data_IF_120412470522
#
_entry.id   IF_120412470522
#
_cell.length_a   1.000
_cell.length_b   1.000
_cell.length_c   1.000
_cell.angle_alpha   90.00
_cell.angle_beta   90.00
_cell.angle_gamma   90.00
#
_symmetry.space_group_name_H-M   'P 1'
#
loop_
_entity.id
_entity.type
_entity.pdbx_description
1 polymer ?
#
# COMPACT_ATOMS: atom_id res chain seq x y z
N UNK A 1 -10.25 -12.81 5.30
CA UNK A 1 -9.33 -12.08 5.72
C UNK A 1 -8.16 -11.73 4.63
N UNK A 2 -7.48 -13.17 4.66
CA UNK A 2 -6.28 -13.43 4.31
C UNK A 2 -6.27 -13.70 2.70
N UNK A 3 -7.57 -14.70 2.17
CA UNK A 3 -7.78 -15.13 0.92
C UNK A 3 -5.97 -16.38 0.64
N UNK A 4 -6.17 -17.04 1.74
CA UNK A 4 -4.47 -18.01 1.52
C UNK A 4 -3.47 -17.76 1.24
N UNK A 5 -2.80 -16.34 1.63
CA UNK A 5 -1.66 -16.37 1.53
C UNK A 5 -1.01 -16.24 3.45
N UNK A 6 -0.09 -17.30 3.81
CA UNK A 6 0.30 -17.39 4.98
C UNK A 6 0.66 -16.52 5.78
N UNK A 7 1.86 -15.34 4.65
CA UNK A 7 2.82 -14.18 4.74
C UNK A 7 1.35 -13.37 5.35
N UNK A 8 1.00 -13.01 4.40
CA UNK A 8 -0.09 -11.87 4.96
C UNK A 8 -1.08 -12.19 6.28
N UNK A 9 -1.32 -13.58 6.45
CA UNK A 9 -2.03 -13.68 7.51
C UNK A 9 -1.04 -13.88 8.90
N UNK A 10 0.52 -14.24 8.58
CA UNK A 10 1.49 -13.80 10.21
C UNK A 10 1.47 -12.23 10.41
N UNK A 11 1.33 -11.60 9.26
CA UNK A 11 1.71 -10.01 9.38
C UNK A 11 0.61 -9.67 10.00
N UNK A 12 -0.62 -10.09 9.48
CA UNK A 12 -2.14 -9.61 10.04
C UNK A 12 -2.07 -10.09 11.70
N UNK A 13 -1.84 -10.85 12.26
CA UNK A 13 -1.55 -11.19 13.35
C UNK A 13 -0.78 -11.00 14.38
N UNK A 14 0.60 -10.61 14.17
CA UNK A 14 1.08 -9.95 14.95
C UNK A 14 2.11 -8.34 14.57
N UNK A 15 1.45 -7.75 13.31
CA UNK A 15 1.39 -5.99 13.08
C UNK A 15 0.29 -5.67 13.51
N UNK A 16 -0.36 -4.80 14.60
CA UNK A 16 -1.19 -3.77 14.74
C UNK A 16 -0.93 -2.88 13.30
N UNK A 17 0.00 -2.26 13.16
CA UNK A 17 0.38 -1.35 12.13
C UNK A 17 -0.33 -1.63 11.13
N UNK A 18 0.08 -3.05 10.67
CA UNK A 18 -0.39 -3.81 9.26
C UNK A 18 -2.33 -3.79 9.55
N UNK A 19 -2.58 -3.79 10.77
CA UNK A 19 -4.40 -4.11 10.72
C UNK A 19 -5.03 -2.65 10.69
N UNK A 20 -4.17 -2.05 11.22
CA UNK A 20 -5.05 -0.66 11.47
C UNK A 20 -4.78 0.51 9.64
N UNK A 21 -3.56 -0.09 9.34
CA UNK A 21 -3.49 0.40 7.39
C UNK A 21 -4.52 -0.15 6.97
N UNK A 22 -5.01 -1.86 6.55
CA UNK A 22 -5.99 -2.41 6.71
C UNK A 22 -7.38 -2.09 6.64
N UNK A 23 -7.81 -1.88 7.61
CA UNK A 23 -8.58 -1.21 8.50
C UNK A 23 -9.11 0.30 7.58
N UNK A 24 -8.08 0.91 7.34
CA UNK A 24 -8.14 2.14 6.50
C UNK A 24 -8.70 1.91 5.27
N UNK A 25 -7.94 1.34 4.62
CA UNK A 25 -7.98 0.84 2.87
C UNK A 25 -9.13 0.46 2.70
N UNK A 26 -10.07 -0.31 3.67
CA UNK A 26 -11.61 -1.04 3.57
C UNK A 26 -12.28 0.10 3.75
N UNK A 27 -12.19 0.99 4.64
CA UNK A 27 -12.82 2.19 4.27
C UNK A 27 -12.84 2.94 3.45
N UNK A 28 -12.23 3.36 2.58
CA UNK A 28 -11.82 3.56 1.33
C UNK A 28 -13.01 3.92 0.63
N UNK A 29 -13.89 2.64 0.23
CA UNK A 29 -15.18 2.83 -0.62
C UNK A 29 -16.59 3.64 0.08
N UNK A 30 -16.08 3.96 1.39
CA UNK A 30 -17.26 4.78 2.03
C UNK A 30 -17.16 6.04 2.15
N UNK A 31 -15.97 6.77 1.20
CA UNK A 31 -15.42 7.67 1.54
C UNK A 31 -15.32 8.47 -0.27
N UNK A 32 -15.91 7.43 -0.64
CA UNK A 32 -15.58 8.31 -2.55
C UNK A 32 -16.58 9.09 -3.09
N UNK A 33 -17.72 9.48 -2.38
CA UNK A 33 -19.14 9.76 -2.96
C UNK A 33 -18.89 10.96 -3.89
N UNK A 34 -17.98 12.05 -3.21
CA UNK A 34 -17.55 13.19 -3.83
C UNK A 34 -15.88 13.21 -4.64
N UNK A 35 -15.58 14.21 -5.09
CA UNK A 35 -14.35 14.33 -6.08
C UNK A 35 -13.32 14.82 -5.24
N UNK A 36 -13.76 15.26 -3.85
CA UNK A 36 -12.56 15.77 -3.06
C UNK A 36 -12.36 14.47 -2.03
N UNK A 37 -13.70 13.88 -1.88
CA UNK A 37 -13.02 12.51 -1.04
C UNK A 37 -12.21 11.62 -1.98
N UNK A 38 -12.38 11.64 -3.29
CA UNK A 38 -11.72 10.56 -3.76
C UNK A 38 -10.33 11.15 -3.92
N UNK A 39 -10.08 12.29 -3.89
CA UNK A 39 -8.73 13.19 -3.89
C UNK A 39 -7.89 12.65 -2.47
N UNK A 40 -8.58 13.00 -1.37
CA UNK A 40 -8.24 12.69 -0.11
C UNK A 40 -7.49 11.59 -0.20
N UNK A 41 -8.90 10.74 -0.04
CA UNK A 41 -8.89 8.99 -0.25
C UNK A 41 -7.53 8.95 -0.80
N UNK A 42 -6.75 9.01 -1.99
CA UNK A 42 -5.84 8.79 -2.54
C UNK A 42 -4.41 9.09 -1.83
N UNK A 43 -4.67 10.45 -1.71
CA UNK A 43 -3.32 11.38 -0.78
C UNK A 43 -3.18 10.52 0.34
N UNK A 44 -4.13 10.03 1.51
CA UNK A 44 -3.93 9.14 2.40
C UNK A 44 -3.35 8.11 2.41
N UNK A 45 -4.19 6.99 0.45
CA UNK A 45 -3.27 6.16 1.13
C UNK A 45 -2.05 5.64 0.51
N UNK A 46 -1.99 6.86 -0.34
CA UNK A 46 0.00 6.99 -0.85
C UNK A 46 0.76 7.27 0.38
N UNK A 47 0.59 8.28 1.29
CA UNK A 47 1.63 8.49 2.07
C UNK A 47 1.47 7.37 3.23
N UNK A 48 0.33 6.75 3.62
CA UNK A 48 0.26 5.75 4.27
C UNK A 48 0.90 4.50 3.88
N UNK A 49 1.47 4.10 2.63
CA UNK A 49 2.62 3.58 1.97
C UNK A 49 3.71 3.85 1.66
N UNK A 50 3.79 5.29 1.90
CA UNK A 50 5.27 5.94 1.70
C UNK A 50 5.80 6.26 3.34
N UNK A 51 5.09 6.38 4.29
CA UNK A 51 5.62 6.14 5.83
C UNK A 51 5.51 4.81 5.96
N UNK A 52 5.00 3.67 5.40
CA UNK A 52 5.12 2.47 5.96
C UNK A 52 6.76 1.87 5.54
N UNK A 53 6.66 2.32 4.17
CA UNK A 53 7.87 1.85 3.55
C UNK A 53 9.48 2.58 4.29
N UNK A 54 8.93 3.92 4.89
CA UNK A 54 9.90 4.81 5.71
C UNK A 54 10.01 3.94 6.90
N UNK A 55 9.36 3.65 7.63
CA UNK A 55 9.46 3.14 8.90
C UNK A 55 10.23 1.20 8.96
N UNK A 56 9.77 0.34 7.82
CA UNK A 56 9.97 -0.61 7.54
C UNK A 56 11.78 -0.45 7.55
N UNK A 57 12.31 1.22 6.42
CA UNK A 57 13.67 0.97 6.31
C UNK A 57 14.25 2.25 7.17
N UNK A 58 13.99 2.47 8.37
CA UNK A 58 14.62 3.55 9.21
C UNK A 58 15.55 3.00 10.31
N UNK A 59 15.15 1.80 10.92
CA UNK A 59 16.29 0.79 11.39
C UNK A 59 17.55 0.22 10.79
N UNK A 60 16.93 -0.03 9.61
CA UNK A 60 18.23 -0.72 8.86
C UNK A 60 19.08 0.25 7.91
N UNK A 61 18.63 1.41 7.78
CA UNK A 61 19.29 1.84 6.45
C UNK A 61 20.09 2.99 7.48
N UNK A 62 19.74 2.64 8.63
CA UNK A 62 20.81 3.99 9.75
C UNK A 62 22.05 3.06 10.32
N UNK A 63 21.66 1.78 10.43
CA UNK A 63 22.51 0.43 10.42
C UNK A 63 23.44 0.93 9.42
N UNK A 64 22.93 0.29 8.77
CA UNK A 64 23.93 0.08 7.06
C UNK A 64 24.53 1.32 6.68
N UNK A 65 24.07 2.41 7.43
CA UNK A 65 25.41 3.60 7.25
C UNK A 65 26.22 3.98 7.97
N UNK A 66 25.85 3.55 9.39
CA UNK A 66 26.86 3.55 9.98
C UNK A 66 28.06 2.31 9.93
N UNK A 67 27.69 1.15 9.74
CA UNK A 67 28.40 -0.11 9.26
C UNK A 67 29.38 0.06 8.03
N UNK A 68 28.80 0.67 6.76
CA UNK A 68 29.62 1.23 6.31
C UNK A 68 30.67 2.47 6.40
N UNK A 69 30.23 3.68 7.39
CA UNK A 69 31.15 4.27 7.47
C UNK A 69 32.27 3.98 8.65
N UNK A 70 31.81 3.20 9.74
CA UNK A 70 32.89 2.32 9.98
C UNK A 70 34.09 2.06 9.32
N UNK A 71 32.90 1.07 8.34
CA UNK A 71 34.52 0.37 7.89
C UNK A 71 35.30 0.81 6.52
N UNK A 72 34.91 2.11 6.16
CA UNK A 72 35.05 3.03 5.24
C UNK A 72 36.49 3.94 6.36
N UNK A 73 36.46 3.75 7.57
CA UNK A 73 37.74 4.25 8.57
C UNK A 73 37.30 5.70 8.77
N UNK A 74 35.85 6.21 8.94
CA UNK A 74 35.07 7.03 9.32
C UNK A 74 35.64 6.79 11.36
N UNK A 75 36.78 8.02 11.57
CA UNK A 75 36.71 7.93 13.47
C UNK A 75 38.20 7.08 13.48
N UNK A 76 39.11 6.74 12.35
CA UNK A 76 40.50 6.51 12.25
C UNK A 76 40.87 7.59 12.58
N UNK A 77 40.81 8.94 12.23
CA UNK A 77 41.58 10.74 12.81
C UNK A 77 41.01 11.73 13.26
N UNK A 78 41.82 12.17 13.63
CA UNK A 78 41.34 13.73 14.55
C UNK A 78 40.09 14.51 13.82
N UNK A 79 39.02 14.21 14.30
CA UNK A 79 37.75 15.07 13.97
C UNK A 79 36.87 13.95 12.94
N UNK A 80 36.47 12.90 12.70
CA UNK A 80 35.66 12.16 12.55
C UNK A 80 35.17 12.30 10.72
N UNK A 81 36.17 12.88 10.27
CA UNK A 81 36.05 12.95 8.64
C UNK A 81 36.12 11.78 7.83
N UNK A 82 35.28 11.57 6.71
CA UNK A 82 35.90 10.47 5.95
C UNK A 82 36.91 10.88 4.99
N UNK A 83 37.46 9.68 4.66
CA UNK A 83 38.93 9.55 4.04
C UNK A 83 38.19 9.76 2.10
N UNK A 84 39.19 10.62 1.71
CA UNK A 84 39.11 11.01 0.12
C UNK A 84 38.50 9.53 -0.65
N UNK A 85 37.53 9.79 -1.61
CA UNK A 85 37.25 8.80 -2.37
C UNK A 85 36.13 8.17 -2.19
N UNK A 86 36.15 8.10 -1.12
CA UNK A 86 33.96 7.51 -0.20
C UNK A 86 33.33 7.69 -1.06
N UNK A 87 32.83 9.10 -1.42
CA UNK A 87 31.89 9.57 -1.24
C UNK A 87 30.79 8.51 -2.42
N UNK A 88 31.73 8.08 -3.56
CA UNK A 88 31.05 6.87 -4.08
C UNK A 88 30.08 5.66 -4.19
N UNK A 89 31.14 5.12 -2.82
CA UNK A 89 29.98 3.93 -1.88
C UNK A 89 29.24 3.71 -1.06
N UNK A 90 29.30 5.40 -0.19
CA UNK A 90 28.32 6.11 0.24
C UNK A 90 26.99 6.23 -0.56
N UNK A 91 27.12 6.93 -1.93
CA UNK A 91 26.02 6.98 -3.16
C UNK A 91 25.61 5.87 -3.63
N UNK A 92 26.08 4.91 -3.89
CA UNK A 92 25.81 3.71 -4.03
C UNK A 92 24.90 3.39 -2.85
N UNK A 93 25.28 3.31 -1.31
CA UNK A 93 24.43 2.93 -0.62
C UNK A 93 23.41 3.38 -0.56
N UNK A 94 22.88 4.68 -0.88
CA UNK A 94 22.06 5.50 -0.74
C UNK A 94 21.31 5.29 -1.81
N UNK A 95 21.77 5.12 -2.72
CA UNK A 95 20.81 4.73 -4.40
C UNK A 95 20.22 3.24 -4.23
N UNK A 96 21.05 2.26 -3.65
CA UNK A 96 20.08 1.14 -2.98
C UNK A 96 19.10 0.89 -1.90
N UNK A 97 19.20 2.08 -0.78
CA UNK A 97 18.02 2.26 -0.01
C UNK A 97 16.94 2.98 -0.71
N UNK A 98 17.29 3.60 -1.27
CA UNK A 98 16.18 4.62 -1.75
C UNK A 98 15.18 3.55 -3.04
N UNK A 99 15.96 2.39 -3.82
CA UNK A 99 15.49 1.61 -4.39
C UNK A 99 14.99 0.70 -3.54
N UNK A 100 14.91 0.12 -2.41
CA UNK A 100 14.34 -0.22 -1.58
C UNK A 100 13.24 -0.05 -0.87
N UNK A 101 13.26 1.33 -0.18
CA UNK A 101 11.93 2.59 -0.24
C UNK A 101 10.71 2.21 -1.06
N UNK A 102 11.26 2.74 -2.31
CA UNK A 102 10.35 2.01 -3.31
C UNK A 102 9.81 1.16 -3.50
N UNK A 103 10.42 0.49 -3.78
CA UNK A 103 9.95 -0.75 -3.41
C UNK A 103 8.78 -1.39 -2.21
N UNK A 104 9.27 -1.04 -1.43
CA UNK A 104 8.58 -1.32 -0.10
C UNK A 104 7.24 -0.34 -0.54
N UNK A 105 7.42 0.35 -0.88
CA UNK A 105 6.05 1.27 -0.92
C UNK A 105 5.02 1.33 -2.43
N UNK A 106 5.88 0.29 -3.28
CA UNK A 106 4.73 0.07 -3.74
C UNK A 106 4.35 -1.66 -3.69
N UNK A 107 4.89 -2.20 -2.97
CA UNK A 107 4.45 -3.89 -2.40
C UNK A 107 3.46 -3.16 -1.37
N UNK A 108 3.86 -2.25 -0.57
CA UNK A 108 2.51 -1.84 0.29
C UNK A 108 1.04 -1.56 -0.23
N UNK A 109 1.30 -0.53 -1.35
CA UNK A 109 -0.02 -0.29 -2.35
C UNK A 109 -0.51 -1.42 -3.09
N UNK A 110 -0.18 -2.47 -3.47
CA UNK A 110 -0.53 -3.72 -3.86
C UNK A 110 -1.01 -4.40 -2.91
N UNK A 111 -0.53 -4.53 -1.55
CA UNK A 111 -1.50 -5.07 -0.89
C UNK A 111 -2.83 -3.96 -0.74
N UNK A 112 -2.47 -3.28 -0.32
CA UNK A 112 -4.36 -2.28 -0.26
C UNK A 112 -5.09 -2.32 -1.47
N UNK A 113 -4.37 -2.53 -2.71
CA UNK A 113 -5.68 -2.65 -4.17
C UNK A 113 -5.69 -4.59 -4.25
N UNK A 114 -4.70 -5.17 -3.44
CA UNK A 114 -5.27 -6.61 -3.03
C UNK A 114 -6.91 -6.68 -1.91
N UNK A 115 -6.31 -5.98 -0.87
CA UNK A 115 -7.78 -5.56 0.24
C UNK A 115 -8.82 -5.25 -0.45
N UNK A 116 -8.97 -3.84 -1.16
CA UNK A 116 -9.95 -3.46 -2.27
C UNK A 116 -10.73 -4.34 -2.88
N UNK A 117 -9.84 -5.19 -3.90
CA UNK A 117 -10.53 -6.52 -4.43
C UNK A 117 -11.17 -7.23 -4.25
N UNK A 118 -10.66 -7.63 -2.78
CA UNK A 118 -11.44 -8.31 -1.95
C UNK A 118 -12.44 -8.25 -1.43
N UNK A 119 -12.39 -6.78 -0.89
CA UNK A 119 -14.33 -6.12 -0.27
C UNK A 119 -14.88 -5.93 -1.73
N UNK A 120 -14.57 -5.78 -2.97
CA UNK A 120 -15.40 -5.85 -3.89
C UNK A 120 -16.26 -6.83 -4.28
N UNK A 121 -15.29 -7.99 -4.24
CA UNK A 121 -15.43 -9.91 -4.09
C UNK A 121 -16.35 -9.81 -3.26
N UNK A 122 -16.45 -9.66 -2.16
CA UNK A 122 -17.33 -10.27 -0.93
C UNK A 122 -18.89 -9.02 -1.25
N UNK A 123 -18.83 -7.62 -1.67
CA UNK A 123 -19.96 -7.04 -2.46
C UNK A 123 -20.72 -7.86 -3.21
N UNK A 124 -20.07 -8.02 -4.34
CA UNK A 124 -20.38 -9.03 -5.82
C UNK A 124 -21.09 -10.47 -4.88
N UNK A 125 -20.17 -10.91 -3.80
CA UNK A 125 -20.83 -12.27 -3.22
C UNK A 125 -22.03 -12.38 -2.84
N UNK A 126 -22.58 -10.76 -1.77
CA UNK A 126 -23.41 -10.42 -1.49
C UNK A 126 -24.94 -9.98 -2.37
N UNK A 127 -24.55 -9.35 -3.71
CA UNK A 127 -25.27 -8.82 -4.72
C UNK A 127 -25.82 -10.35 -5.35
N UNK A 128 -25.00 -11.51 -5.69
CA UNK A 128 -25.50 -12.21 -6.26
C UNK A 128 -25.93 -13.65 -5.41
N UNK A 129 -26.49 -13.18 -3.70
CA UNK A 129 -27.13 -14.01 -3.27
C UNK A 129 -25.97 -15.69 -2.68
N UNK A 130 -24.63 -15.24 -3.15
CA UNK A 130 -23.77 -17.02 -2.44
C UNK A 130 -23.99 -17.71 -1.34
N UNK A 131 -24.16 -18.49 -0.87
CA UNK A 131 -23.97 -19.18 0.47
C UNK A 131 -22.86 -19.17 0.89
N UNK A 132 -21.46 -18.82 -0.02
CA UNK A 132 -19.81 -19.37 0.27
C UNK A 132 -20.05 -17.74 1.53
N UNK A 133 -19.22 -18.21 2.30
CA UNK A 133 -18.85 -17.19 3.51
C UNK A 133 -17.78 -16.34 2.73
N UNK A 134 -17.68 -14.85 3.33
CA UNK A 134 -17.28 -13.82 2.60
C UNK A 134 -15.97 -13.56 3.33
N UNK A 135 -14.76 -12.84 3.34
CA UNK A 135 -13.77 -12.88 3.28
C UNK A 135 -13.62 -11.89 4.95
N UNK A 136 -14.26 -10.68 4.73
CA UNK A 136 -14.16 -9.08 5.36
C UNK A 136 -15.20 -9.30 6.57
N UNK A 137 -15.76 -10.81 7.30
CA UNK A 137 -16.90 -10.34 7.89
C UNK A 137 -16.96 -9.34 9.43
N UNK A 138 -15.66 -9.01 9.80
CA UNK A 138 -15.70 -8.19 10.33
C UNK A 138 -16.52 -6.53 10.17
N UNK A 139 -16.59 -6.29 8.47
CA UNK A 139 -17.44 -5.43 8.07
C UNK A 139 -18.22 -5.59 7.21
N UNK A 140 -19.10 -6.59 7.57
CA UNK A 140 -20.46 -6.82 6.97
C UNK A 140 -21.26 -5.94 6.20
N UNK A 141 -21.43 -5.10 7.57
CA UNK A 141 -22.58 -4.58 7.55
C UNK A 141 -22.03 -3.05 6.53
N UNK A 142 -20.72 -2.93 6.35
CA UNK A 142 -20.27 -1.95 5.36
C UNK A 142 -20.42 -2.49 4.25
N UNK A 143 -20.20 -3.84 3.83
CA UNK A 143 -20.22 -4.43 2.71
C UNK A 143 -21.72 -4.22 1.81
N UNK A 144 -22.36 -4.72 2.99
CA UNK A 144 -24.07 -4.84 2.92
C UNK A 144 -24.71 -3.38 2.24
N UNK A 145 -24.29 -2.29 3.02
CA UNK A 145 -24.47 -0.54 2.75
C UNK A 145 -24.08 -0.84 0.79
N UNK A 146 -22.60 -0.61 0.53
CA UNK A 146 -22.49 -0.79 -1.01
C UNK A 146 -23.30 -2.00 -1.87
N UNK A 147 -23.44 -3.19 -1.06
CA UNK A 147 -24.21 -3.93 -1.68
C UNK A 147 -25.67 -3.52 -2.59
N UNK A 148 -26.17 -3.41 -1.44
CA UNK A 148 -27.84 -2.33 -1.56
C UNK A 148 -27.87 -1.25 -2.13
N UNK A 149 -26.72 -0.27 -2.36
CA UNK A 149 -26.55 0.89 -3.39
C UNK A 149 -26.21 0.69 -4.59
N UNK A 150 -25.74 -0.08 -4.87
CA UNK A 150 -25.28 -0.59 -6.55
C UNK A 150 -25.71 -1.86 -7.08
N UNK A 151 -25.11 -2.21 -8.04
CA UNK A 151 -25.32 -3.10 -8.26
C UNK A 151 -24.32 -4.21 -9.47
N UNK A 152 -24.13 -5.88 -9.45
CA UNK A 152 -23.23 -6.31 -9.73
C UNK A 152 -22.31 -6.20 -10.92
N UNK A 153 -22.66 -5.25 -12.10
CA UNK A 153 -22.16 -4.58 -13.22
C UNK A 153 -21.26 -3.80 -12.96
N UNK A 154 -21.41 -2.64 -12.07
CA UNK A 154 -21.14 -1.82 -11.23
C UNK A 154 -20.01 -1.80 -10.32
N UNK A 155 -20.14 -3.20 -9.41
CA UNK A 155 -19.23 -3.82 -8.72
C UNK A 155 -17.82 -4.15 -9.61
N UNK A 156 -18.14 -4.54 -10.77
CA UNK A 156 -17.20 -5.55 -11.37
C UNK A 156 -16.60 -3.99 -12.09
N UNK A 157 -17.09 -3.18 -12.57
CA UNK A 157 -16.17 -2.19 -13.38
C UNK A 157 -15.52 -1.71 -12.20
N UNK A 158 -16.08 -1.60 -10.79
CA UNK A 158 -14.82 -1.25 -9.90
C UNK A 158 -13.92 -2.21 -9.87
N UNK A 159 -14.11 -3.41 -9.80
CA UNK A 159 -12.84 -4.40 -9.44
C UNK A 159 -11.89 -4.03 -10.75
N UNK A 160 -12.61 -3.76 -12.36
CA UNK A 160 -11.63 -3.38 -13.40
C UNK A 160 -10.53 -2.31 -13.16
N UNK A 161 -11.40 -0.95 -12.01
CA UNK A 161 -10.96 0.08 -12.22
C UNK A 161 -9.35 -0.30 -11.26
N UNK A 162 -9.53 -1.08 -10.40
CA UNK A 162 -8.44 -1.38 -9.08
C UNK A 162 -7.04 -2.17 -9.98
N UNK A 163 -7.82 -3.26 -11.21
CA UNK A 163 -6.89 -3.67 -11.49
C UNK A 163 -6.08 -3.46 -12.61
N UNK A 164 -6.67 -1.93 -13.68
CA UNK A 164 -6.12 -0.73 -14.07
C UNK A 164 -4.85 -0.10 -13.17
N UNK A 165 -5.05 0.16 -11.92
CA UNK A 165 -4.14 0.87 -11.49
C UNK A 165 -3.55 -0.19 -11.15
N UNK A 166 -2.94 -0.99 -10.71
CA UNK A 166 -2.20 -2.02 -10.31
C UNK A 166 -1.35 -2.21 -11.56
N UNK A 167 -2.04 -2.40 -12.95
CA UNK A 167 -0.85 -2.10 -14.00
C UNK A 167 -0.66 -0.95 -14.28
N UNK A 168 -1.52 0.13 -14.25
CA UNK A 168 -0.50 1.59 -14.54
C UNK A 168 0.60 1.59 -13.00
N UNK A 169 0.54 1.13 -11.93
CA UNK A 169 1.58 1.26 -11.19
C UNK A 169 2.80 0.35 -11.78
N UNK A 170 2.54 -0.70 -12.23
CA UNK A 170 3.42 -1.73 -12.84
C UNK A 170 4.50 -1.25 -13.90
N UNK A 171 3.38 -0.05 -14.99
CA UNK A 171 4.35 0.65 -15.67
C UNK A 171 4.79 2.06 -15.44
N UNK A 172 5.33 2.28 -14.33
CA UNK A 172 5.43 3.01 -13.53
C UNK A 172 5.29 4.13 -13.84
N UNK A 173 3.87 4.40 -13.57
CA UNK A 173 2.94 5.82 -13.60
C UNK A 173 3.03 5.90 -12.40
N UNK A 174 3.32 7.41 -11.63
CA UNK A 174 2.90 8.27 -10.43
C UNK A 174 1.80 7.70 -9.99
N UNK A 175 2.64 7.51 -8.25
CA UNK A 175 1.41 6.08 -7.81
C UNK A 175 0.39 6.93 -7.05
N UNK A 176 0.28 8.48 -6.67
CA UNK A 176 -0.80 8.99 -6.29
C UNK A 176 -1.72 9.36 -7.77
N UNK A 177 -1.06 9.72 -9.05
CA UNK A 177 -1.79 9.70 -10.25
C UNK A 177 -2.28 8.23 -10.45
N UNK A 178 -2.28 7.81 -10.35
CA UNK A 178 -2.51 5.92 -10.45
C UNK A 178 -3.65 5.77 -9.31
N UNK A 179 -3.46 5.96 -8.34
CA UNK A 179 -4.67 6.26 -7.28
C UNK A 179 -5.92 7.01 -7.47
N UNK A 180 -4.81 7.93 -7.81
CA UNK A 180 -6.93 9.30 -8.00
C UNK A 180 -7.57 9.14 -8.92
N UNK A 181 -6.65 8.21 -10.64
CA UNK A 181 -7.86 7.83 -11.63
C UNK A 181 -8.35 6.46 -11.19
N UNK A 182 -8.02 5.41 -10.42
CA UNK A 182 -8.74 4.36 -9.88
C UNK A 182 -9.75 5.12 -8.80
N UNK A 183 -9.79 6.08 -7.64
CA UNK A 183 -10.80 6.39 -6.80
C UNK A 183 -11.90 7.15 -7.74
N UNK A 184 -11.72 8.54 -8.50
CA UNK A 184 -12.37 8.49 -9.53
C UNK A 184 -13.43 7.78 -10.32
N UNK A 185 -12.12 6.58 -10.80
CA UNK A 185 -13.21 4.93 -11.38
C UNK A 185 -14.33 4.52 -10.47
N UNK A 186 -13.41 4.80 -9.36
CA UNK A 186 -14.58 3.92 -8.48
C UNK A 186 -15.80 4.64 -8.24
N UNK A 187 -15.84 5.81 -7.79
CA UNK A 187 -17.14 6.49 -7.95
C UNK A 187 -17.74 6.30 -8.89
N UNK A 188 -17.30 6.40 -9.98
CA UNK A 188 -18.20 6.68 -11.18
C UNK A 188 -18.95 5.21 -11.90
N UNK A 189 -18.78 3.93 -11.17
CA UNK A 189 -19.59 2.92 -10.71
C UNK A 189 -19.01 2.18 -12.34
#
# INVERSE_FOLDING_TARGET
ATQGHIGRARRLATDESARARRASVLKLPLRIDDVGGCLKAAQELVDAAAEDAKQVAEEVDTKETEDLRAALGAGAGTGGRMPRGTAGVMKELEDRQKRRRTRTQRDTLDLALTDLTGFYRDVLALQLGSSLAIANEEIRGDLERIARASGPERTLRRIEAIIACRDALDRNVAPLLAVEAMTMSLRAG
#
